data_IF_076922771206
#
_entry.id   IF_076922771206
#
_cell.length_a   1.000
_cell.length_b   1.000
_cell.length_c   1.000
_cell.angle_alpha   90.00
_cell.angle_beta   90.00
_cell.angle_gamma   90.00
#
_symmetry.space_group_name_H-M   'P 1'
#
loop_
_entity.id
_entity.type
_entity.pdbx_description
1 polymer ?
#
# COMPACT_ATOMS: atom_id res chain seq x y z
N UNK A 1 0.08 -13.38 2.37
CA UNK A 1 0.04 -14.02 4.13
C UNK A 1 -0.59 -13.73 5.01
N UNK A 2 -1.44 -14.04 5.90
CA UNK A 2 -2.04 -13.17 7.35
C UNK A 2 -1.35 -13.89 8.70
N UNK A 3 -1.19 -13.01 9.83
CA UNK A 3 -0.37 -13.70 10.66
C UNK A 3 -1.53 -14.73 11.60
N UNK A 4 -1.40 -15.79 11.97
CA UNK A 4 -2.47 -16.29 12.99
C UNK A 4 -1.88 -16.16 14.38
N UNK A 5 -2.98 -15.90 15.30
CA UNK A 5 -3.26 -15.84 16.72
C UNK A 5 -1.73 -17.11 17.07
N UNK A 6 -1.18 -17.11 18.12
CA UNK A 6 -0.46 -17.98 19.45
C UNK A 6 -1.32 -19.75 19.45
N UNK A 7 -1.76 -20.22 18.73
CA UNK A 7 -2.39 -21.39 19.41
C UNK A 7 -1.96 -22.10 20.68
N UNK A 8 -2.60 -22.64 21.70
CA UNK A 8 -1.97 -23.37 22.66
C UNK A 8 -0.75 -24.00 22.58
N UNK A 9 0.21 -24.53 23.15
CA UNK A 9 1.25 -25.42 23.30
C UNK A 9 1.66 -26.31 23.43
N UNK A 10 -0.01 -27.05 24.05
CA UNK A 10 -0.09 -27.99 24.63
C UNK A 10 0.36 -29.72 24.10
N UNK A 11 -0.02 -29.57 22.81
CA UNK A 11 0.02 -30.67 22.05
C UNK A 11 1.01 -30.88 20.71
N UNK A 12 1.86 -30.36 20.42
CA UNK A 12 2.84 -30.25 19.23
C UNK A 12 3.94 -31.24 19.02
N UNK A 13 4.37 -32.34 18.38
CA UNK A 13 5.57 -32.76 18.24
C UNK A 13 6.43 -31.91 18.20
N UNK A 14 7.76 -31.98 18.36
CA UNK A 14 8.56 -31.28 18.27
C UNK A 14 9.44 -31.35 17.02
N UNK A 15 8.86 -31.96 16.17
CA UNK A 15 9.39 -32.32 15.06
C UNK A 15 8.37 -31.19 13.47
N UNK A 16 7.86 -30.70 14.28
CA UNK A 16 7.12 -29.79 13.67
C UNK A 16 7.19 -28.48 13.77
N UNK A 17 7.36 -27.68 12.50
CA UNK A 17 7.79 -25.98 12.46
C UNK A 17 6.09 -25.84 12.71
N UNK A 18 6.10 -24.68 13.66
CA UNK A 18 4.79 -23.76 13.68
C UNK A 18 4.02 -23.07 12.63
N UNK A 19 3.19 -23.44 12.06
CA UNK A 19 2.06 -22.48 10.66
C UNK A 19 1.74 -21.47 11.63
N UNK A 20 2.65 -20.26 11.09
CA UNK A 20 2.02 -19.22 11.80
C UNK A 20 1.06 -18.28 11.14
N UNK A 21 0.86 -18.65 9.77
CA UNK A 21 0.08 -17.40 8.35
C UNK A 21 -0.89 -18.58 7.87
N UNK A 22 -2.15 -17.91 7.42
CA UNK A 22 -2.86 -18.40 6.63
C UNK A 22 -2.90 -17.49 5.27
N UNK A 23 -3.39 -18.16 4.07
CA UNK A 23 -3.48 -17.31 2.80
C UNK A 23 -4.56 -17.04 3.08
N UNK A 24 -4.75 -15.82 1.80
CA UNK A 24 -5.37 -15.24 1.39
C UNK A 24 -5.50 -15.08 -0.29
N UNK A 25 -6.31 -15.75 -1.10
CA UNK A 25 -6.15 -15.48 -2.75
C UNK A 25 -6.83 -15.39 -3.39
N UNK A 26 -7.35 -14.29 -4.04
CA UNK A 26 -8.00 -12.95 -4.61
C UNK A 26 -8.08 -13.39 -6.52
N UNK A 27 -9.04 -13.98 -6.97
CA UNK A 27 -9.14 -13.66 -8.00
C UNK A 27 -9.96 -12.82 -8.64
N UNK A 28 -9.58 -12.22 -9.99
CA UNK A 28 -10.53 -11.68 -11.10
C UNK A 28 -11.04 -12.35 -12.01
N UNK A 29 -12.37 -12.35 -12.50
CA UNK A 29 -12.85 -12.99 -13.54
C UNK A 29 -12.56 -12.40 -14.91
N UNK A 30 -12.36 -11.24 -14.89
CA UNK A 30 -11.24 -10.43 -16.44
C UNK A 30 -10.68 -9.10 -15.60
N UNK A 31 -9.87 -8.80 -16.84
CA UNK A 31 -9.13 -7.31 -16.77
C UNK A 31 -9.58 -5.68 -16.82
N UNK A 32 -11.30 -6.31 -16.75
CA UNK A 32 -12.01 -5.50 -16.50
C UNK A 32 -12.15 -5.01 -14.94
N UNK A 33 -12.38 -5.78 -14.13
CA UNK A 33 -11.85 -6.03 -12.47
C UNK A 33 -10.58 -4.90 -12.02
N UNK A 34 -11.80 -3.97 -11.77
CA UNK A 34 -10.55 -2.75 -10.80
C UNK A 34 -10.59 -3.15 -9.37
N UNK A 35 -9.52 -3.14 -8.58
CA UNK A 35 -9.59 -3.05 -6.84
C UNK A 35 -9.79 -1.31 -6.48
N UNK A 36 -10.30 -1.14 -5.90
CA UNK A 36 -10.27 -0.17 -5.33
C UNK A 36 -8.82 0.36 -4.20
N UNK A 37 -8.43 1.37 -4.87
CA UNK A 37 -7.44 2.15 -4.05
C UNK A 37 -7.61 3.24 -2.68
N UNK A 38 -6.60 3.10 -1.44
CA UNK A 38 -7.16 3.84 -0.91
C UNK A 38 -6.58 5.35 -1.24
N UNK A 39 -7.56 6.01 -1.39
CA UNK A 39 -6.65 7.61 -1.91
C UNK A 39 -6.36 7.97 -0.06
N UNK A 40 -5.13 8.85 -0.09
CA UNK A 40 -4.07 9.08 0.63
C UNK A 40 -3.80 10.75 1.20
N UNK A 41 -4.30 11.59 -0.03
CA UNK A 41 -4.10 12.24 -0.50
C UNK A 41 -3.97 12.88 -1.61
N UNK A 42 -4.20 14.17 -2.06
CA UNK A 42 -3.51 15.14 -3.33
C UNK A 42 -2.28 15.40 -3.33
N UNK A 43 -1.71 15.65 -4.30
CA UNK A 43 -0.04 15.89 -4.71
C UNK A 43 -0.64 17.92 -4.62
N UNK A 44 0.89 18.04 -3.91
CA UNK A 44 0.86 19.81 -3.49
C UNK A 44 2.07 20.18 -4.50
N UNK A 45 1.46 21.16 -5.20
CA UNK A 45 2.13 21.92 -5.50
C UNK A 45 2.98 23.59 -5.37
N UNK A 46 3.76 23.69 -4.17
CA UNK A 46 3.76 25.09 -3.58
C UNK A 46 4.36 25.76 -3.69
N UNK A 47 5.28 25.23 -5.12
CA UNK A 47 6.18 26.17 -5.68
C UNK A 47 6.31 26.75 -7.24
N UNK A 48 6.62 28.18 -7.69
CA UNK A 48 5.50 28.59 -8.91
C UNK A 48 7.24 29.43 -9.27
N UNK A 49 6.76 28.83 -11.23
CA UNK A 49 8.37 29.85 -11.66
C UNK A 49 7.80 30.21 -13.18
N UNK A 50 8.10 30.86 -13.63
CA UNK A 50 7.90 30.86 -14.88
C UNK A 50 6.91 29.98 -16.15
N UNK A 51 7.22 29.00 -15.51
CA UNK A 51 6.62 27.90 -16.60
C UNK A 51 5.49 27.32 -15.64
N UNK A 52 4.88 27.73 -14.51
CA UNK A 52 3.99 27.58 -13.70
C UNK A 52 4.27 26.58 -12.25
N UNK A 53 3.23 26.29 -11.46
CA UNK A 53 3.40 25.73 -10.33
C UNK A 53 3.99 24.46 -10.55
N UNK A 54 4.72 23.85 -9.74
CA UNK A 54 5.66 22.64 -9.38
C UNK A 54 6.04 22.14 -7.83
N UNK A 55 5.90 20.78 -8.04
CA UNK A 55 6.63 20.23 -6.50
C UNK A 55 7.94 19.54 -7.00
N UNK A 56 8.65 19.51 -5.67
CA UNK A 56 10.04 18.94 -5.59
C UNK A 56 9.86 17.15 -5.84
N UNK A 57 10.74 16.34 -6.86
CA UNK A 57 10.99 15.46 -6.69
C UNK A 57 12.42 14.85 -6.57
N UNK A 58 12.86 14.37 -5.99
CA UNK A 58 13.98 13.45 -6.13
C UNK A 58 14.53 13.42 -7.19
N UNK A 59 15.97 13.69 -7.36
CA UNK A 59 17.08 13.75 -8.60
C UNK A 59 17.98 12.34 -8.67
N UNK A 60 18.03 11.97 -7.50
CA UNK A 60 18.73 10.86 -6.88
C UNK A 60 18.10 9.58 -7.19
N UNK A 61 18.34 8.53 -7.86
CA UNK A 61 17.48 7.40 -7.73
C UNK A 61 17.47 6.64 -6.71
N UNK A 62 16.12 6.22 -6.10
CA UNK A 62 16.38 4.69 -4.91
C UNK A 62 15.63 3.98 -5.54
N UNK A 63 15.84 2.53 -4.44
CA UNK A 63 15.23 1.48 -4.74
C UNK A 63 16.14 0.37 -4.77
N UNK A 64 16.36 -0.94 -5.62
CA UNK A 64 17.08 -1.94 -6.04
C UNK A 64 17.71 -1.58 -6.95
N UNK A 65 17.78 -0.67 -7.77
CA UNK A 65 18.53 -0.22 -9.14
C UNK A 65 19.35 0.77 -8.68
N UNK A 66 19.45 1.37 -7.53
CA UNK A 66 19.93 3.09 -7.40
C UNK A 66 21.30 3.18 -7.48
N UNK A 67 21.96 2.08 -7.63
CA UNK A 67 23.33 2.07 -7.50
C UNK A 67 24.17 2.63 -8.97
N UNK A 68 25.53 2.82 -8.72
CA UNK A 68 26.34 2.93 -9.76
C UNK A 68 26.83 1.51 -11.03
N UNK A 69 26.57 0.83 -9.48
CA UNK A 69 26.53 -0.49 -10.52
C UNK A 69 25.90 -1.44 -11.68
N UNK A 70 24.21 -0.90 -10.85
CA UNK A 70 23.29 -1.27 -11.46
C UNK A 70 22.91 -0.05 -13.42
N UNK A 71 23.69 1.21 -12.97
CA UNK A 71 23.91 1.93 -14.18
C UNK A 71 25.09 2.90 -14.45
N UNK A 72 26.02 2.53 -14.15
CA UNK A 72 27.26 3.54 -14.20
C UNK A 72 27.12 4.59 -15.13
N UNK A 73 26.39 5.02 -16.43
CA UNK A 73 26.55 6.09 -16.97
C UNK A 73 25.26 7.28 -16.52
N UNK A 74 24.89 6.32 -15.29
CA UNK A 74 23.70 7.53 -14.52
C UNK A 74 24.91 7.91 -13.25
N UNK A 75 26.02 7.38 -12.70
CA UNK A 75 26.93 8.22 -12.28
C UNK A 75 27.91 9.37 -12.81
N UNK A 76 27.91 10.58 -12.66
CA UNK A 76 28.58 11.08 -12.76
C UNK A 76 28.66 13.03 -11.89
N UNK A 77 29.74 13.67 -12.12
CA UNK A 77 29.47 14.68 -11.08
C UNK A 77 28.54 15.78 -12.17
N UNK A 78 28.15 16.79 -11.08
CA UNK A 78 27.81 18.10 -11.54
C UNK A 78 28.27 19.05 -10.56
N UNK A 79 28.65 19.75 -11.10
CA UNK A 79 29.85 21.06 -10.55
C UNK A 79 28.54 22.13 -10.79
N UNK A 80 28.70 23.09 -9.94
CA UNK A 80 27.76 24.35 -9.31
C UNK A 80 28.94 25.34 -9.37
N UNK A 81 28.74 26.42 -10.48
CA UNK A 81 29.60 27.33 -10.41
C UNK A 81 29.22 28.62 -9.94
N UNK A 82 30.43 29.60 -10.29
CA UNK A 82 30.37 30.65 -9.50
C UNK A 82 29.04 31.78 -9.80
N UNK A 83 28.49 31.50 -11.18
CA UNK A 83 27.36 31.97 -11.52
C UNK A 83 25.87 31.68 -11.38
N UNK A 84 26.52 30.38 -9.84
CA UNK A 84 25.11 29.74 -9.76
C UNK A 84 24.48 28.65 -10.39
N UNK A 85 25.20 28.36 -11.99
CA UNK A 85 25.09 27.59 -12.64
C UNK A 85 25.38 25.81 -12.56
N UNK A 86 24.52 25.48 -12.81
CA UNK A 86 24.75 23.56 -12.73
C UNK A 86 25.53 23.05 -14.26
N UNK A 87 26.24 21.89 -14.59
CA UNK A 87 26.89 21.44 -15.50
C UNK A 87 27.32 20.30 -15.09
N UNK A 88 27.41 19.14 -16.12
CA UNK A 88 28.47 17.82 -16.34
C UNK A 88 29.69 18.41 -16.67
N UNK A 89 29.56 18.90 -17.45
CA UNK A 89 31.08 19.74 -18.09
C UNK A 89 32.28 20.14 -17.19
N UNK A 90 33.39 19.21 -16.40
CA UNK A 90 34.37 19.89 -15.78
C UNK A 90 34.64 21.29 -16.39
N UNK A 91 34.71 22.55 -15.19
CA UNK A 91 34.82 23.70 -15.66
C UNK A 91 36.58 23.75 -15.05
N UNK A 92 37.13 24.89 -15.11
CA UNK A 92 38.35 25.62 -14.38
C UNK A 92 38.36 25.84 -13.33
N UNK A 93 37.09 26.21 -12.93
CA UNK A 93 36.94 27.08 -11.54
C UNK A 93 35.29 26.39 -11.63
N UNK A 94 34.87 26.44 -10.02
CA UNK A 94 33.54 25.84 -9.67
C UNK A 94 33.51 25.76 -8.03
N UNK A 95 32.20 26.24 -7.47
CA UNK A 95 32.60 26.39 -5.94
C UNK A 95 31.90 24.89 -5.48
N UNK A 96 31.39 24.35 -6.03
CA UNK A 96 30.69 22.71 -5.44
C UNK A 96 30.99 21.59 -6.23
N UNK A 97 31.10 20.34 -6.15
CA UNK A 97 31.07 19.23 -6.65
C UNK A 97 30.10 18.42 -6.41
N UNK A 98 28.87 18.18 -7.06
CA UNK A 98 28.03 17.17 -6.41
C UNK A 98 27.95 15.76 -7.00
N UNK A 99 27.90 14.63 -6.15
CA UNK A 99 27.68 13.12 -6.96
C UNK A 99 26.84 13.07 -5.66
N UNK A 100 26.22 11.64 -6.19
CA UNK A 100 24.99 10.81 -5.68
C UNK A 100 25.05 10.65 -4.82
N UNK A 101 24.94 10.45 -3.90
CA UNK A 101 25.02 10.04 -2.04
C UNK A 101 24.75 8.37 -2.56
N UNK A 102 25.72 7.80 -1.62
CA UNK A 102 26.11 6.52 -1.16
C UNK A 102 24.50 5.87 -1.08
N UNK A 103 24.55 4.12 -1.73
CA UNK A 103 22.68 3.54 -1.30
C UNK A 103 23.41 2.53 -1.18
N UNK A 104 23.35 2.30 0.57
CA UNK A 104 23.88 0.83 1.33
C UNK A 104 25.17 0.48 1.13
N UNK A 105 26.25 1.29 1.28
CA UNK A 105 27.22 1.78 0.98
C UNK A 105 28.34 1.31 -0.54
N UNK A 106 27.16 1.86 -1.75
CA UNK A 106 27.71 1.33 -2.81
C UNK A 106 27.33 3.20 -3.42
N UNK A 107 28.33 3.38 -4.57
CA UNK A 107 27.96 4.93 -5.26
C UNK A 107 26.49 4.58 -5.35
N UNK A 108 25.52 5.99 -5.17
CA UNK A 108 24.65 6.16 -6.17
C UNK A 108 24.00 6.11 -7.58
N UNK A 109 23.53 6.90 -7.81
CA UNK A 109 23.22 7.26 -9.25
C UNK A 109 22.02 7.97 -9.26
N UNK A 110 22.42 9.50 -10.55
CA UNK A 110 20.96 10.26 -10.70
C UNK A 110 20.24 9.24 -11.69
N UNK A 111 18.48 10.07 -11.69
CA UNK A 111 17.98 9.20 -12.72
C UNK A 111 18.19 9.89 -13.98
N UNK A 112 18.53 10.66 -14.34
CA UNK A 112 18.78 11.36 -15.61
C UNK A 112 20.55 10.74 -16.33
N UNK A 113 20.56 10.75 -17.40
CA UNK A 113 21.85 10.95 -18.32
C UNK A 113 22.62 12.53 -18.41
N UNK A 114 24.05 12.09 -18.66
CA UNK A 114 24.13 13.59 -18.54
C UNK A 114 23.90 14.41 -19.43
N UNK A 115 23.21 14.00 -21.00
CA UNK A 115 22.73 14.33 -22.19
C UNK A 115 21.15 15.14 -21.80
N UNK A 116 20.81 14.18 -21.00
CA UNK A 116 19.36 14.86 -20.72
C UNK A 116 19.53 15.73 -19.58
N UNK A 117 20.25 15.89 -18.72
CA UNK A 117 20.63 16.52 -17.27
C UNK A 117 20.79 18.00 -18.28
N UNK A 118 21.96 18.12 -19.27
CA UNK A 118 22.17 19.13 -20.02
C UNK A 118 21.06 20.31 -20.31
N UNK A 119 20.52 19.25 -21.15
CA UNK A 119 19.46 19.66 -22.18
C UNK A 119 18.09 20.23 -21.44
N UNK A 120 17.42 20.33 -20.00
CA UNK A 120 16.49 19.99 -19.46
C UNK A 120 16.57 20.87 -17.86
N UNK A 121 18.14 21.39 -17.78
CA UNK A 121 18.61 21.15 -16.12
C UNK A 121 17.91 22.91 -15.76
N UNK A 122 17.56 23.75 -16.83
CA UNK A 122 17.33 25.40 -16.53
C UNK A 122 15.65 25.14 -16.30
N UNK A 123 14.85 24.14 -17.16
CA UNK A 123 13.65 24.23 -16.75
C UNK A 123 12.98 23.15 -15.76
N UNK A 124 13.45 22.05 -15.98
CA UNK A 124 13.25 20.91 -15.14
C UNK A 124 14.48 20.54 -13.78
N UNK A 125 15.23 21.13 -13.46
CA UNK A 125 15.90 20.71 -12.45
C UNK A 125 16.03 22.41 -11.52
N UNK A 126 16.15 22.01 -10.12
CA UNK A 126 16.22 23.22 -8.73
C UNK A 126 17.28 22.28 -7.70
N UNK A 127 17.87 23.49 -7.88
CA UNK A 127 19.11 23.62 -6.75
C UNK A 127 18.72 24.69 -5.34
N UNK A 128 19.22 24.04 -4.18
CA UNK A 128 18.97 24.72 -3.42
C UNK A 128 20.11 25.13 -2.74
N UNK A 129 21.01 25.49 -3.28
CA UNK A 129 22.39 25.70 -3.01
C UNK A 129 23.30 24.17 -2.48
N UNK A 130 23.11 23.18 -1.93
CA UNK A 130 23.02 21.79 -1.25
C UNK A 130 22.70 20.52 -1.60
N UNK A 131 21.39 20.76 -2.55
CA UNK A 131 20.93 19.38 -3.08
C UNK A 131 20.22 19.89 -4.41
N UNK A 132 20.21 18.77 -5.33
CA UNK A 132 19.35 18.93 -6.47
C UNK A 132 17.94 18.21 -6.45
N UNK A 133 17.40 18.67 -6.84
CA UNK A 133 15.52 18.22 -7.16
C UNK A 133 15.14 18.17 -8.54
N UNK A 134 14.30 17.34 -9.17
CA UNK A 134 13.49 17.91 -10.23
C UNK A 134 12.41 18.45 -10.28
N UNK A 135 12.07 19.25 -10.66
CA UNK A 135 10.91 20.05 -10.99
C UNK A 135 9.57 19.63 -11.37
N UNK A 136 8.56 18.78 -10.78
CA UNK A 136 7.66 18.07 -11.24
C UNK A 136 6.41 19.47 -11.63
N UNK A 137 6.48 19.84 -12.54
CA UNK A 137 4.75 20.82 -13.14
C UNK A 137 3.69 20.27 -12.88
N UNK A 138 2.38 21.15 -12.39
CA UNK A 138 1.32 20.65 -12.44
C UNK A 138 0.93 19.98 -13.92
N UNK A 139 0.11 19.34 -14.04
CA UNK A 139 -0.68 19.53 -15.52
C UNK A 139 -2.43 18.52 -14.95
N UNK A 140 -2.85 19.47 -15.42
CA UNK A 140 -4.27 19.60 -15.55
C UNK A 140 -5.23 18.27 -15.86
N UNK A 141 -4.29 16.87 -16.93
CA UNK A 141 -4.44 15.82 -17.54
C UNK A 141 -3.89 14.66 -16.76
N UNK A 142 -3.02 14.92 -15.63
CA UNK A 142 -2.71 14.05 -15.29
C UNK A 142 -3.57 13.80 -13.72
N UNK A 143 -3.85 12.37 -13.30
CA UNK A 143 -4.52 12.33 -11.99
C UNK A 143 -3.09 13.12 -10.72
N UNK A 144 -3.89 13.71 -9.83
CA UNK A 144 -3.08 14.38 -8.63
C UNK A 144 -2.98 13.56 -7.62
N UNK A 145 -4.43 12.69 -7.56
CA UNK A 145 -4.55 12.11 -6.40
C UNK A 145 -3.39 10.93 -5.69
N UNK A 146 -3.48 10.45 -4.62
CA UNK A 146 -2.09 10.10 -4.28
C UNK A 146 -2.94 8.61 -3.48
N UNK A 147 -2.47 7.80 -3.82
CA UNK A 147 -2.68 6.55 -3.63
C UNK A 147 -2.20 5.75 -3.01
N UNK A 148 -2.48 4.78 -1.88
CA UNK A 148 -1.65 3.94 -0.91
C UNK A 148 -2.16 2.79 -1.22
N UNK A 149 -0.67 1.99 -2.12
CA UNK A 149 -0.26 0.36 -2.28
C UNK A 149 -0.66 -0.14 -1.04
N UNK A 150 -1.91 -0.84 -0.82
CA UNK A 150 -2.02 -1.52 0.15
C UNK A 150 -1.11 -2.95 -0.05
N UNK A 151 -0.74 -3.38 1.73
CA UNK A 151 -0.01 -4.35 1.53
C UNK A 151 -0.58 -5.96 1.49
N UNK A 152 0.38 -6.70 0.63
CA UNK A 152 -0.26 -8.13 0.60
C UNK A 152 -0.10 -8.90 1.84
N UNK A 153 0.51 -8.22 3.34
CA UNK A 153 0.54 -8.65 4.42
C UNK A 153 0.00 -8.40 5.57
N UNK A 154 -1.19 -9.15 6.10
CA UNK A 154 -1.99 -8.27 7.33
C UNK A 154 -1.38 -9.47 8.55
N UNK A 155 -0.53 -8.53 9.22
CA UNK A 155 0.21 -8.78 10.64
C UNK A 155 -0.35 -7.52 11.67
N UNK A 156 -1.22 -6.72 11.06
CA UNK A 156 -1.93 -6.06 12.27
C UNK A 156 -2.75 -6.62 13.10
N UNK A 157 -2.82 -6.49 14.57
CA UNK A 157 -4.05 -7.54 15.36
C UNK A 157 -5.64 -7.44 15.24
N UNK A 158 -5.70 -6.98 14.47
CA UNK A 158 -7.27 -6.72 13.91
C UNK A 158 -8.01 -7.54 12.90
N UNK A 159 -6.71 -8.24 12.39
CA UNK A 159 -6.58 -9.01 11.19
C UNK A 159 -6.72 -10.42 11.64
N UNK A 160 -6.10 -10.59 13.39
CA UNK A 160 -5.74 -11.72 14.05
C UNK A 160 -7.28 -12.81 14.32
N UNK A 161 -7.40 -14.27 14.06
CA UNK A 161 -8.33 -14.95 14.52
C UNK A 161 -9.26 -14.65 16.18
N UNK A 162 -8.22 -14.56 16.56
CA UNK A 162 -8.40 -14.11 18.12
C UNK A 162 -9.53 -13.09 18.20
N UNK A 163 -9.02 -12.02 17.43
CA UNK A 163 -10.68 -10.58 17.24
C UNK A 163 -11.70 -11.03 16.47
N UNK A 164 -11.96 -12.36 16.05
CA UNK A 164 -12.81 -13.21 15.43
C UNK A 164 -13.93 -13.31 16.38
N UNK A 165 -12.87 -14.55 17.34
CA UNK A 165 -13.49 -15.01 18.28
C UNK A 165 -14.51 -13.89 19.61
N UNK A 166 -13.20 -13.14 19.80
CA UNK A 166 -13.85 -11.88 21.06
C UNK A 166 -14.94 -11.36 20.32
N UNK A 167 -15.14 -10.75 19.08
CA UNK A 167 -16.16 -9.86 18.62
C UNK A 167 -17.45 -10.90 18.58
N UNK A 168 -17.49 -12.21 18.31
CA UNK A 168 -18.64 -13.32 17.87
C UNK A 168 -19.14 -13.47 19.31
N UNK A 169 -18.32 -13.87 20.80
CA UNK A 169 -18.66 -13.66 22.18
C UNK A 169 -19.14 -12.54 22.40
N UNK A 170 -18.54 -11.43 22.44
CA UNK A 170 -19.44 -9.87 22.86
C UNK A 170 -20.46 -9.93 22.15
N UNK A 171 -21.04 -10.63 20.86
CA UNK A 171 -22.26 -10.32 20.18
C UNK A 171 -23.22 -11.35 20.68
N UNK A 172 -22.54 -12.27 21.28
CA UNK A 172 -23.80 -13.20 21.52
C UNK A 172 -24.08 -13.90 23.19
N UNK A 173 -22.75 -12.64 23.55
CA UNK A 173 -23.05 -12.65 25.02
C UNK A 173 -22.26 -13.99 25.89
N UNK A 174 -21.80 -14.48 25.06
CA UNK A 174 -21.25 -16.22 25.35
C UNK A 174 -19.98 -16.73 24.56
N UNK A 175 -19.50 -17.56 25.37
CA UNK A 175 -17.93 -18.34 24.78
C UNK A 175 -18.18 -19.13 23.98
N UNK A 176 -16.97 -19.97 23.37
CA UNK A 176 -16.93 -21.32 22.92
C UNK A 176 -17.88 -21.39 21.75
N UNK A 177 -19.05 -20.72 21.44
CA UNK A 177 -20.01 -21.25 20.53
C UNK A 177 -19.26 -21.60 18.76
N UNK A 178 -18.40 -20.96 18.75
CA UNK A 178 -17.61 -21.15 16.92
C UNK A 178 -16.64 -21.39 17.06
N UNK A 179 -15.62 -22.11 16.39
CA UNK A 179 -14.07 -22.25 16.42
C UNK A 179 -13.75 -21.26 15.26
N UNK A 180 -12.57 -20.48 15.68
CA UNK A 180 -12.35 -19.45 14.94
C UNK A 180 -12.94 -18.83 13.71
N UNK A 181 -13.98 -17.95 13.88
CA UNK A 181 -14.37 -17.02 13.54
C UNK A 181 -13.37 -16.34 12.53
N UNK A 182 -13.74 -15.85 11.62
CA UNK A 182 -12.90 -14.57 10.97
C UNK A 182 -13.03 -13.55 11.38
N UNK A 183 -11.98 -12.36 11.88
CA UNK A 183 -12.17 -11.08 12.47
C UNK A 183 -12.51 -10.20 10.87
N UNK A 184 -13.55 -9.19 11.45
CA UNK A 184 -14.61 -8.82 10.37
C UNK A 184 -14.05 -7.87 9.87
N UNK A 185 -13.22 -7.26 10.75
CA UNK A 185 -11.69 -6.20 9.99
C UNK A 185 -10.95 -6.45 8.53
N UNK A 186 -10.98 -8.04 8.46
CA UNK A 186 -10.34 -8.98 7.45
C UNK A 186 -11.24 -9.05 6.34
N UNK A 187 -12.65 -9.41 6.62
CA UNK A 187 -13.17 -9.35 5.40
C UNK A 187 -14.45 -8.40 5.18
N UNK A 188 -14.10 -7.51 6.01
CA UNK A 188 -14.56 -5.72 5.25
C UNK A 188 -13.46 -4.48 4.39
N UNK A 189 -11.97 -5.74 4.62
CA UNK A 189 -10.66 -5.04 3.72
C UNK A 189 -11.08 -5.49 2.55
N UNK A 190 -11.70 -7.33 2.41
CA UNK A 190 -11.28 -7.97 1.31
C UNK A 190 -12.79 -7.46 0.40
N UNK A 191 -13.61 -6.87 1.11
CA UNK A 191 -15.56 -6.31 0.63
C UNK A 191 -14.40 -4.98 -0.16
N UNK A 192 -14.00 -4.22 0.69
CA UNK A 192 -13.70 -3.11 0.34
C UNK A 192 -12.40 -2.82 -0.98
N UNK A 193 -12.13 -3.97 -1.50
CA UNK A 193 -11.47 -4.20 -2.49
C UNK A 193 -12.16 -4.11 -3.84
N UNK A 194 -13.90 -3.74 -3.87
CA UNK A 194 -14.25 -3.92 -4.92
C UNK A 194 -15.14 -2.56 -4.79
N UNK A 195 -15.12 -1.75 -5.67
CA UNK A 195 -15.06 -0.03 -5.47
C UNK A 195 -16.73 0.00 -5.64
N UNK A 196 -17.92 -1.07 -5.95
CA UNK A 196 -18.90 -0.55 -6.08
C UNK A 196 -19.41 -0.89 -4.24
N UNK A 197 -20.27 -0.22 -3.62
CA UNK A 197 -21.23 0.20 -3.10
C UNK A 197 -22.14 -0.62 -2.55
N UNK A 198 -23.09 -1.00 -3.78
CA UNK A 198 -23.94 -1.45 -4.28
C UNK A 198 -24.00 -2.75 -4.72
N UNK A 199 -22.97 -3.76 -4.35
CA UNK A 199 -22.42 -4.98 -4.68
C UNK A 199 -23.06 -5.89 -4.06
N UNK A 200 -23.27 -7.32 -4.77
CA UNK A 200 -24.56 -8.31 -3.62
C UNK A 200 -22.97 -9.20 -3.48
N UNK A 201 -22.59 -9.54 -2.37
CA UNK A 201 -21.68 -10.02 -1.90
C UNK A 201 -22.00 -12.11 -1.39
N UNK A 202 -21.63 -12.88 -1.76
CA UNK A 202 -22.40 -13.90 -1.74
C UNK A 202 -20.91 -14.48 -1.16
N UNK A 203 -21.55 -15.38 0.18
CA UNK A 203 -20.64 -16.01 1.13
C UNK A 203 -21.16 -17.77 1.19
N UNK A 204 -20.57 -18.83 0.38
CA UNK A 204 -21.03 -20.03 0.64
C UNK A 204 -20.60 -21.08 1.82
N UNK A 205 -20.13 -20.36 2.41
CA UNK A 205 -19.52 -21.08 3.69
C UNK A 205 -19.38 -20.20 4.79
N UNK A 206 -20.71 -19.60 5.20
CA UNK A 206 -20.91 -18.56 5.82
C UNK A 206 -20.43 -18.70 7.18
N UNK A 207 -20.62 -20.05 8.01
CA UNK A 207 -20.32 -20.26 9.37
C UNK A 207 -20.80 -19.39 10.07
N UNK A 208 -20.05 -18.80 10.98
CA UNK A 208 -20.21 -17.89 11.95
C UNK A 208 -21.06 -16.54 11.43
N UNK A 209 -21.53 -16.11 10.05
CA UNK A 209 -22.22 -14.83 9.49
C UNK A 209 -21.41 -13.84 9.43
N UNK A 210 -19.59 -14.37 9.91
CA UNK A 210 -19.14 -12.62 9.43
C UNK A 210 -19.00 -11.94 8.85
N UNK A 211 -19.08 -12.67 7.21
CA UNK A 211 -19.17 -11.71 5.84
C UNK A 211 -20.60 -10.97 6.28
N UNK A 212 -22.15 -11.40 6.55
CA UNK A 212 -23.06 -10.63 6.59
C UNK A 212 -22.79 -9.60 7.57
N UNK A 213 -21.86 -9.52 8.88
CA UNK A 213 -21.78 -8.76 10.09
C UNK A 213 -20.86 -7.32 9.66
N UNK A 214 -19.75 -8.17 8.46
CA UNK A 214 -18.85 -7.02 7.54
C UNK A 214 -19.50 -6.13 6.46
N UNK A 215 -20.38 -6.83 5.95
CA UNK A 215 -21.48 -6.34 4.82
C UNK A 215 -22.40 -5.01 5.60
N UNK A 216 -22.92 -4.84 6.69
CA UNK A 216 -24.03 -4.21 7.29
C UNK A 216 -23.16 -3.10 8.17
N UNK A 217 -21.57 -3.87 8.75
CA UNK A 217 -21.01 -2.31 9.27
C UNK A 217 -20.27 -1.55 8.31
N UNK A 218 -19.98 -1.93 7.00
CA UNK A 218 -19.79 -1.07 5.35
C UNK A 218 -20.76 -0.33 5.46
N UNK A 219 -21.84 -0.86 5.03
CA UNK A 219 -22.82 0.00 4.60
C UNK A 219 -23.10 1.19 5.92
N UNK A 220 -23.02 1.22 6.92
CA UNK A 220 -23.18 2.14 8.34
C UNK A 220 -22.08 2.85 8.40
N UNK A 221 -20.77 2.26 7.86
CA UNK A 221 -19.36 3.66 7.55
C UNK A 221 -19.66 4.70 6.45
N UNK A 222 -19.86 3.86 6.03
CA UNK A 222 -19.82 4.66 4.17
C UNK A 222 -20.66 4.93 3.37
N UNK A 223 -22.31 4.69 3.95
CA UNK A 223 -23.50 5.04 3.36
C UNK A 223 -24.13 4.14 2.16
N UNK A 224 -23.31 2.93 1.80
CA UNK A 224 -23.64 2.03 0.70
C UNK A 224 -24.85 1.22 1.10
N UNK A 225 -25.43 0.44 0.10
CA UNK A 225 -25.93 -0.46 -0.03
C UNK A 225 -25.56 -1.97 -0.37
N UNK A 226 -25.04 -2.34 0.20
CA UNK A 226 -24.18 -3.88 -0.48
C UNK A 226 -25.48 -4.52 0.45
N UNK A 227 -25.81 -5.55 -0.94
CA UNK A 227 -26.50 -6.85 -0.12
C UNK A 227 -25.20 -8.11 -0.15
N UNK A 228 -26.41 -9.14 0.85
CA UNK A 228 -25.42 -10.63 0.87
C UNK A 228 -26.07 -11.58 0.65
N UNK A 229 -25.74 -12.98 0.47
CA UNK A 229 -26.24 -13.66 0.41
C UNK A 229 -25.44 -15.02 1.10
N UNK A 230 -25.91 -15.39 2.13
CA UNK A 230 -24.91 -16.06 2.85
C UNK A 230 -25.46 -17.77 3.37
N UNK A 231 -24.71 -18.70 2.49
CA UNK A 231 -24.76 -19.98 2.51
C UNK A 231 -24.36 -21.00 3.78
N UNK A 232 -25.00 -21.87 4.62
CA UNK A 232 -24.23 -22.54 5.37
C UNK A 232 -25.33 -23.68 5.87
N UNK A 233 -24.21 -24.91 6.36
CA UNK A 233 -25.44 -25.88 6.87
C UNK A 233 -25.88 -25.43 8.57
N UNK A 234 -26.91 -26.20 8.67
CA UNK A 234 -27.03 -26.09 10.11
C UNK A 234 -26.69 -27.22 10.87
N UNK A 235 -25.85 -27.83 10.32
CA UNK A 235 -24.86 -28.81 11.69
C UNK A 235 -24.59 -28.24 12.92
N UNK A 236 -24.60 -28.89 13.84
CA UNK A 236 -24.62 -28.45 15.10
C UNK A 236 -25.63 -27.24 15.73
N UNK A 237 -26.29 -26.88 15.11
CA UNK A 237 -27.18 -25.60 14.99
C UNK A 237 -26.60 -24.28 14.27
N UNK A 238 -25.57 -24.41 13.66
CA UNK A 238 -24.64 -23.02 13.27
C UNK A 238 -25.61 -21.67 12.39
N UNK A 239 -26.54 -22.48 11.83
CA UNK A 239 -27.07 -21.67 11.39
C UNK A 239 -28.05 -20.96 12.31
N UNK A 240 -29.03 -21.07 13.02
CA UNK A 240 -29.86 -21.07 13.87
C UNK A 240 -28.94 -20.05 15.06
N UNK A 241 -28.43 -20.76 15.54
CA UNK A 241 -28.12 -19.99 16.85
C UNK A 241 -26.47 -19.35 16.97
N UNK A 242 -26.03 -19.63 15.68
CA UNK A 242 -24.83 -18.52 15.74
C UNK A 242 -24.88 -17.52 14.67
N UNK A 243 -24.79 -17.88 13.13
CA UNK A 243 -24.95 -17.32 11.85
C UNK A 243 -26.14 -16.06 12.23
N UNK A 244 -27.36 -16.91 12.43
CA UNK A 244 -28.41 -15.61 12.15
C UNK A 244 -28.61 -14.36 13.25
N UNK A 245 -28.49 -14.92 14.88
CA UNK A 245 -28.16 -14.14 15.78
C UNK A 245 -27.44 -13.10 15.38
N UNK A 246 -26.18 -13.60 15.20
CA UNK A 246 -25.29 -12.52 14.88
C UNK A 246 -25.13 -11.08 13.95
N UNK A 247 -26.33 -11.22 13.10
CA UNK A 247 -26.91 -10.37 11.76
C UNK A 247 -27.88 -9.79 12.21
#
# INVERSE_FOLDING_TARGET
PRKTGAGSAATRSLSELRKTNDYVLIYKKSDQTVFQRKIVGEKEYDLEDEYGKFMLGQFQASGSDATRRARPNMWYPIFHLENDELTTVEPKKYKDKLLPKEVNGEDGRWLWSKERFEKDKTKLIYFNGEEIFRKIYFDENKDQTIYQVEKAYFDESKYQNSRGTTELNNILGRKGLFNNPKPVELIKFLINLHPNRYSVVLDFFAGSGTTGHAVLKLNKEDGGNRQFILCTNNEENICTDICYPRI
#
